data_IF_075480898387
#
_entry.id   IF_075480898387
#
_cell.length_a   1.000
_cell.length_b   1.000
_cell.length_c   1.000
_cell.angle_alpha   90.00
_cell.angle_beta   90.00
_cell.angle_gamma   90.00
#
_symmetry.space_group_name_H-M   'P 1'
#
loop_
_entity.id
_entity.type
_entity.pdbx_description
1 polymer ?
#
# COMPACT_ATOMS: atom_id res chain seq x y z
N UNK A 1 2.10 31.12 -8.28
CA UNK A 1 2.48 31.52 -6.92
C UNK A 1 2.87 29.80 -6.39
N UNK A 2 3.56 29.68 -5.71
CA UNK A 2 4.27 28.10 -4.89
C UNK A 2 3.23 27.32 -4.81
N UNK A 3 2.02 27.47 -4.23
CA UNK A 3 1.18 26.47 -4.04
C UNK A 3 0.17 26.41 -5.35
N UNK A 4 0.15 27.13 -6.39
CA UNK A 4 -0.43 26.69 -7.55
C UNK A 4 1.08 25.76 -8.64
N UNK A 5 2.29 25.63 -8.58
CA UNK A 5 3.04 24.70 -8.65
C UNK A 5 2.90 23.46 -7.95
N UNK A 6 2.72 23.64 -7.12
CA UNK A 6 2.34 22.26 -6.10
C UNK A 6 1.43 21.42 -6.39
N UNK A 7 0.32 22.47 -6.60
CA UNK A 7 -1.15 21.67 -7.03
C UNK A 7 -0.48 21.07 -8.53
N UNK A 8 0.08 21.96 -9.24
CA UNK A 8 -0.44 21.46 -10.70
C UNK A 8 0.73 20.30 -10.77
N UNK A 9 2.16 20.47 -9.99
CA UNK A 9 2.60 18.73 -9.84
C UNK A 9 2.40 18.05 -9.08
N UNK A 10 0.90 17.70 -8.56
CA UNK A 10 0.27 16.59 -7.94
C UNK A 10 -0.63 16.43 -8.85
N UNK A 11 -1.38 16.89 -9.51
CA UNK A 11 -2.25 16.91 -10.52
C UNK A 11 -1.77 16.33 -11.88
N UNK A 12 -1.01 16.55 -12.15
CA UNK A 12 -0.02 16.24 -13.30
C UNK A 12 0.71 14.87 -12.79
N UNK A 13 1.00 14.15 -11.55
CA UNK A 13 1.03 13.20 -11.19
C UNK A 13 0.28 12.08 -11.27
N UNK A 14 -0.89 12.69 -10.35
CA UNK A 14 -2.30 11.98 -10.33
C UNK A 14 -2.88 11.31 -12.36
N UNK A 15 -2.90 12.36 -13.20
CA UNK A 15 -3.48 12.37 -14.16
C UNK A 15 -2.08 11.27 -15.51
N UNK A 16 -0.89 10.86 -14.84
CA UNK A 16 0.05 9.72 -15.69
C UNK A 16 0.46 10.87 -16.52
N UNK A 17 0.60 12.04 -16.45
CA UNK A 17 1.06 12.72 -17.82
C UNK A 17 2.76 13.54 -17.39
N UNK A 18 3.24 12.65 -17.81
CA UNK A 18 4.94 12.60 -17.08
C UNK A 18 5.76 13.54 -17.64
N UNK A 19 5.12 14.32 -18.94
CA UNK A 19 5.61 15.64 -19.80
C UNK A 19 5.19 16.75 -18.43
N UNK A 20 4.36 17.15 -18.44
CA UNK A 20 3.01 17.83 -17.87
C UNK A 20 4.33 17.29 -15.79
N UNK A 21 4.53 16.29 -15.09
CA UNK A 21 5.23 16.20 -14.30
C UNK A 21 6.56 17.03 -14.16
N UNK A 22 7.08 16.46 -15.26
CA UNK A 22 8.98 17.12 -15.40
C UNK A 22 8.61 18.49 -15.44
N UNK A 23 7.31 19.10 -16.39
CA UNK A 23 7.45 20.78 -16.11
C UNK A 23 7.17 21.38 -14.69
N UNK A 24 6.22 21.04 -14.48
CA UNK A 24 5.96 21.37 -12.88
C UNK A 24 7.02 21.33 -12.14
N UNK A 25 7.61 19.78 -12.19
CA UNK A 25 8.62 19.60 -11.20
C UNK A 25 9.76 20.65 -11.16
N UNK A 26 10.37 21.36 -12.35
CA UNK A 26 11.46 22.32 -12.75
C UNK A 26 10.68 23.68 -11.99
N UNK A 27 9.40 24.08 -11.28
CA UNK A 27 9.06 25.23 -11.11
C UNK A 27 8.18 24.87 -9.64
N UNK A 28 9.48 23.89 -9.43
CA UNK A 28 8.83 24.10 -7.60
C UNK A 28 10.44 24.74 -7.05
N UNK A 29 10.35 25.25 -6.19
CA UNK A 29 11.34 25.77 -5.29
C UNK A 29 12.09 24.78 -3.97
N UNK A 30 13.22 24.32 -4.77
CA UNK A 30 14.30 23.71 -3.96
C UNK A 30 15.07 23.56 -2.64
N UNK A 31 14.35 24.75 -2.70
CA UNK A 31 14.93 25.80 -1.04
C UNK A 31 13.21 25.59 -0.20
N UNK A 32 12.40 25.50 -0.73
CA UNK A 32 10.94 25.46 -0.30
C UNK A 32 11.13 24.01 0.23
N UNK A 33 10.54 24.09 2.06
CA UNK A 33 10.83 22.91 2.61
C UNK A 33 9.32 21.68 2.36
N UNK A 34 7.94 22.68 2.11
CA UNK A 34 6.69 22.24 1.29
C UNK A 34 7.16 22.05 -0.12
N UNK A 35 7.95 21.82 -0.85
CA UNK A 35 8.00 21.76 -2.41
C UNK A 35 9.06 20.43 -2.35
N UNK A 36 10.46 20.60 -1.41
CA UNK A 36 10.58 19.00 -0.58
C UNK A 36 10.22 18.15 -0.07
N UNK A 37 8.98 18.58 0.63
CA UNK A 37 8.03 17.16 0.89
C UNK A 37 7.46 17.14 -0.15
N UNK A 38 6.71 17.89 -0.94
CA UNK A 38 5.97 17.34 -2.01
C UNK A 38 6.83 16.22 -3.17
N UNK A 39 7.95 16.54 -2.90
CA UNK A 39 9.16 16.05 -4.12
C UNK A 39 9.51 14.68 -3.34
N UNK A 40 9.81 14.42 -2.41
CA UNK A 40 10.13 13.08 -1.58
C UNK A 40 8.84 12.28 -1.43
N UNK A 41 7.71 13.06 -1.73
CA UNK A 41 6.14 12.19 -1.58
C UNK A 41 6.00 11.36 -2.77
N UNK A 42 6.52 12.31 -4.23
CA UNK A 42 6.56 11.41 -5.14
C UNK A 42 7.42 10.60 -5.21
N UNK A 43 8.47 10.79 -4.99
CA UNK A 43 9.46 9.35 -4.73
C UNK A 43 9.02 8.29 -4.34
N UNK A 44 8.64 8.43 -3.15
CA UNK A 44 7.51 7.67 -2.53
C UNK A 44 6.22 6.56 -3.28
N UNK A 45 5.06 7.70 -3.95
CA UNK A 45 4.75 6.98 -4.89
C UNK A 45 5.63 6.40 -6.14
N UNK A 46 6.69 6.79 -6.48
CA UNK A 46 7.27 6.11 -7.74
C UNK A 46 7.79 4.67 -6.92
N UNK A 47 8.00 4.51 -5.93
CA UNK A 47 8.62 3.21 -5.17
C UNK A 47 10.26 3.64 -4.93
N UNK A 48 10.31 4.69 -5.53
CA UNK A 48 12.46 5.05 -5.08
C UNK A 48 12.34 5.70 -3.68
N UNK A 49 12.27 4.65 -2.70
CA UNK A 49 12.23 5.02 -1.12
C UNK A 49 13.25 5.63 -1.18
N UNK A 50 14.58 5.05 -1.34
CA UNK A 50 15.53 5.99 -0.98
C UNK A 50 15.83 7.27 -1.31
N UNK A 51 15.39 7.47 -2.53
CA UNK A 51 15.32 9.18 -2.68
C UNK A 51 14.49 10.02 -1.57
N UNK A 52 13.49 9.55 -1.46
CA UNK A 52 12.45 10.18 -0.64
C UNK A 52 13.09 9.99 0.83
N UNK A 53 13.81 9.15 1.10
CA UNK A 53 14.76 9.11 2.64
C UNK A 53 15.85 9.99 2.41
N UNK A 54 16.35 10.23 1.69
CA UNK A 54 17.58 10.96 1.40
C UNK A 54 16.68 12.82 2.03
N UNK A 55 15.71 13.06 1.12
CA UNK A 55 15.13 14.28 0.96
C UNK A 55 14.31 14.67 2.59
N UNK A 56 13.67 13.53 3.20
CA UNK A 56 13.13 13.42 4.47
C UNK A 56 14.26 13.68 5.47
N UNK A 57 15.21 12.99 5.23
CA UNK A 57 16.27 13.30 6.36
C UNK A 57 16.77 14.50 6.29
N UNK A 58 17.68 15.22 4.90
CA UNK A 58 17.99 16.40 4.74
C UNK A 58 16.57 17.49 5.74
N UNK A 59 15.43 17.63 5.63
CA UNK A 59 14.61 18.20 6.35
C UNK A 59 14.88 17.99 7.68
N UNK A 60 14.89 16.50 8.13
CA UNK A 60 14.84 16.70 9.64
C UNK A 60 16.12 17.18 10.53
N UNK A 61 17.11 16.88 9.84
CA UNK A 61 18.23 17.84 10.43
C UNK A 61 18.04 18.94 10.51
N UNK A 62 17.13 19.73 9.69
CA UNK A 62 17.31 21.08 9.56
C UNK A 62 15.86 22.12 10.69
N UNK A 63 14.90 21.23 10.42
CA UNK A 63 13.67 21.10 11.00
C UNK A 63 12.84 20.01 11.88
N UNK A 64 13.20 19.96 12.75
CA UNK A 64 12.66 19.01 13.53
C UNK A 64 11.55 19.19 13.98
N UNK A 65 10.23 18.26 12.57
CA UNK A 65 9.32 18.32 11.91
C UNK A 65 8.76 16.82 12.96
N UNK A 66 8.18 16.81 13.89
CA UNK A 66 7.66 15.29 14.47
C UNK A 66 7.06 14.08 13.67
N UNK A 67 6.07 14.52 12.53
CA UNK A 67 6.00 14.08 11.60
C UNK A 67 6.25 13.61 10.58
N UNK A 68 7.80 14.26 10.51
CA UNK A 68 9.12 13.43 9.17
C UNK A 68 9.07 11.89 9.92
N UNK A 69 9.11 11.38 11.48
CA UNK A 69 8.98 10.52 11.76
C UNK A 69 8.72 9.09 11.07
N UNK A 70 7.26 9.52 10.66
CA UNK A 70 5.95 8.78 10.58
C UNK A 70 6.19 8.69 8.55
N UNK A 71 7.03 9.82 7.98
CA UNK A 71 7.47 9.65 6.60
C UNK A 71 8.40 8.94 6.53
N UNK A 72 9.31 8.84 7.11
CA UNK A 72 10.54 8.02 6.76
C UNK A 72 10.77 6.67 8.02
N UNK A 73 9.34 6.08 8.46
CA UNK A 73 8.76 4.79 9.14
C UNK A 73 7.90 4.36 7.87
N UNK A 74 7.48 5.25 7.01
CA UNK A 74 6.91 4.46 5.93
C UNK A 74 7.99 4.31 4.53
N UNK A 75 8.73 5.17 4.82
CA UNK A 75 9.49 4.47 3.71
C UNK A 75 10.62 3.33 3.73
N UNK A 76 10.88 2.66 5.05
CA UNK A 76 11.83 2.35 6.03
C UNK A 76 10.85 0.91 6.08
N UNK A 77 9.27 0.64 6.30
CA UNK A 77 8.07 -0.19 5.99
C UNK A 77 8.25 -0.61 4.66
N UNK A 78 8.40 0.24 3.53
CA UNK A 78 8.86 0.00 2.09
C UNK A 78 9.52 -0.88 1.87
N UNK A 79 10.74 -0.71 2.48
CA UNK A 79 12.20 -1.37 1.94
C UNK A 79 11.96 -2.83 3.01
N UNK A 80 10.98 -3.15 3.86
CA UNK A 80 10.88 -4.23 5.01
C UNK A 80 12.02 -3.94 6.38
N UNK A 81 12.75 -2.43 5.72
CA UNK A 81 13.81 -2.44 7.43
C UNK A 81 12.33 -2.30 8.87
N UNK A 82 11.96 -3.35 9.07
CA UNK A 82 10.72 -3.00 10.26
C UNK A 82 11.13 -2.86 11.06
N UNK A 83 12.23 -2.93 11.85
CA UNK A 83 13.08 -2.67 13.47
C UNK A 83 13.08 -1.10 13.34
N UNK A 84 13.71 -0.20 12.05
CA UNK A 84 14.21 0.93 12.16
C UNK A 84 12.63 1.01 11.96
N UNK A 85 11.58 1.10 10.84
CA UNK A 85 10.05 1.61 10.78
C UNK A 85 9.67 1.46 12.20
N UNK A 86 9.68 0.89 12.86
CA UNK A 86 8.90 0.26 14.01
C UNK A 86 9.57 1.48 15.38
N UNK A 87 10.90 1.86 14.96
CA UNK A 87 11.48 2.92 16.45
C UNK A 87 10.69 4.10 16.05
N UNK A 88 11.17 4.34 14.42
CA UNK A 88 10.42 5.88 14.61
C UNK A 88 9.24 5.95 14.94
N UNK A 89 8.19 4.91 14.55
CA UNK A 89 6.94 5.01 14.74
C UNK A 89 6.51 4.87 16.32
N UNK A 90 7.46 4.35 17.15
CA UNK A 90 7.55 4.28 19.13
C UNK A 90 7.34 5.26 19.46
N UNK A 91 8.91 6.21 18.73
CA UNK A 91 9.21 7.39 18.82
C UNK A 91 7.88 8.20 18.38
N UNK A 92 7.46 8.57 17.81
CA UNK A 92 5.82 9.40 17.35
C UNK A 92 5.07 9.27 18.23
N UNK A 93 4.75 7.89 18.40
CA UNK A 93 3.54 7.77 19.46
C UNK A 93 3.51 7.91 21.14
N UNK A 94 4.91 8.12 21.45
CA UNK A 94 5.42 8.43 22.51
C UNK A 94 4.82 9.89 22.76
N UNK A 95 4.57 10.68 22.00
CA UNK A 95 4.20 12.17 21.75
C UNK A 95 2.75 12.43 21.23
N UNK A 96 2.53 11.82 20.22
CA UNK A 96 1.10 11.82 19.67
C UNK A 96 0.63 10.33 19.79
N UNK A 97 0.05 9.34 20.80
CA UNK A 97 -0.18 8.30 21.32
C UNK A 97 -1.69 8.26 20.57
N UNK A 98 -2.67 9.12 20.35
CA UNK A 98 -3.70 8.72 19.60
C UNK A 98 -3.80 9.13 17.94
N UNK A 99 -2.57 9.19 17.56
CA UNK A 99 -2.27 9.00 16.36
C UNK A 99 -2.96 8.24 15.58
N UNK A 100 -3.86 7.90 14.31
CA UNK A 100 -5.17 7.56 13.31
C UNK A 100 -3.67 6.62 12.41
N UNK A 101 -2.88 7.72 11.73
CA UNK A 101 -1.97 6.86 10.82
C UNK A 101 -0.82 6.49 11.32
N UNK A 102 -0.36 6.80 12.66
CA UNK A 102 0.86 6.23 12.90
C UNK A 102 0.18 4.69 13.79
N UNK A 103 -0.60 4.18 14.45
CA UNK A 103 -1.09 3.55 15.21
C UNK A 103 -1.56 2.49 13.97
N UNK A 104 -1.49 2.96 12.99
CA UNK A 104 -2.20 1.86 11.63
C UNK A 104 -1.03 1.68 11.14
N UNK A 105 0.11 2.70 10.63
CA UNK A 105 1.37 2.06 10.69
C UNK A 105 1.76 1.36 11.38
N UNK A 106 1.82 0.87 13.05
CA UNK A 106 2.72 0.26 13.64
C UNK A 106 2.02 -1.19 13.37
N UNK A 107 0.42 -1.04 13.17
CA UNK A 107 -0.58 -2.37 13.02
C UNK A 107 -0.01 -3.12 11.78
N UNK A 108 0.38 -2.43 10.39
CA UNK A 108 0.81 -2.73 9.57
C UNK A 108 2.37 -3.66 9.53
N UNK A 109 2.91 -2.66 10.80
CA UNK A 109 4.60 -3.47 10.59
C UNK A 109 4.43 -4.39 11.32
N UNK A 110 3.34 -4.28 12.42
CA UNK A 110 3.78 -5.64 13.00
C UNK A 110 3.04 -7.11 12.26
N UNK A 111 2.25 -6.54 11.39
CA UNK A 111 1.49 -7.73 10.61
C UNK A 111 2.34 -8.18 10.07
N UNK A 112 3.02 -7.17 9.02
CA UNK A 112 4.34 -7.58 8.26
C UNK A 112 4.91 -8.34 8.29
N UNK A 113 5.77 -7.86 9.87
CA UNK A 113 7.51 -8.52 10.61
C UNK A 113 7.01 -9.78 11.09
N UNK A 114 5.59 -9.98 11.71
CA UNK A 114 5.55 -11.22 12.65
C UNK A 114 4.63 -12.21 12.36
N UNK A 115 3.49 -11.87 11.31
CA UNK A 115 2.56 -12.08 11.33
C UNK A 115 1.76 -12.51 12.02
N UNK A 116 1.28 -12.00 13.32
CA UNK A 116 0.92 -11.89 14.24
C UNK A 116 -0.36 -11.01 13.84
N UNK A 117 -1.43 -11.72 13.27
CA UNK A 117 -2.96 -10.90 12.87
C UNK A 117 -3.68 -10.49 14.47
N UNK A 118 -3.01 -10.99 15.28
CA UNK A 118 -3.84 -10.65 16.79
C UNK A 118 -3.55 -9.10 17.19
N UNK A 119 -2.23 -9.12 17.40
CA UNK A 119 -1.07 -8.07 17.92
C UNK A 119 -1.50 -6.97 16.79
N UNK A 120 -1.88 -6.72 15.78
CA UNK A 120 -1.92 -6.12 14.55
C UNK A 120 -3.30 -5.78 15.17
N UNK A 121 -4.24 -6.41 15.08
CA UNK A 121 -5.61 -6.03 15.29
C UNK A 121 -6.00 -4.96 16.51
N UNK A 122 -4.93 -6.05 17.56
CA UNK A 122 -5.65 -5.52 18.81
C UNK A 122 -4.61 -3.82 19.06
N UNK A 123 -3.72 -3.14 18.28
CA UNK A 123 -2.74 -2.18 18.03
C UNK A 123 -3.87 -1.28 17.53
N UNK A 124 -4.85 -1.78 16.52
CA UNK A 124 -5.71 -0.57 15.98
C UNK A 124 -7.07 -0.40 17.07
N UNK A 125 -7.84 -1.80 17.51
CA UNK A 125 -8.97 -1.62 18.90
C UNK A 125 -8.56 -0.48 20.00
N UNK A 126 -7.53 -0.78 20.43
CA UNK A 126 -6.85 -0.01 21.39
C UNK A 126 -6.89 1.52 21.35
N UNK A 127 -6.73 2.28 19.71
CA UNK A 127 -7.34 3.31 19.19
C UNK A 127 -8.21 3.79 19.56
N UNK A 128 -9.26 3.11 19.77
CA UNK A 128 -11.22 3.77 20.00
C UNK A 128 -10.44 4.44 21.36
N UNK A 129 -9.79 3.65 22.30
CA UNK A 129 -9.81 4.01 23.66
C UNK A 129 -8.96 4.94 24.00
N UNK A 130 -7.80 4.96 23.40
CA UNK A 130 -6.92 6.78 23.19
C UNK A 130 -7.49 7.53 22.79
N UNK A 131 -8.49 7.70 21.60
CA UNK A 131 -8.84 8.60 21.07
C UNK A 131 -9.97 9.21 21.55
N UNK A 132 -10.86 8.56 22.68
CA UNK A 132 -11.86 8.74 23.52
C UNK A 132 -13.09 8.93 22.30
N UNK A 133 -12.88 8.11 21.59
CA UNK A 133 -14.18 8.04 20.12
C UNK A 133 -14.75 7.11 20.37
N UNK A 134 -15.41 6.17 20.39
CA UNK A 134 -16.37 5.15 19.88
C UNK A 134 -16.38 4.62 18.78
N UNK A 135 -16.24 5.60 17.65
CA UNK A 135 -16.64 5.74 16.08
C UNK A 135 -15.84 5.53 15.15
N UNK A 136 -14.27 6.06 15.93
CA UNK A 136 -13.02 6.40 15.08
C UNK A 136 -12.69 5.81 14.16
N UNK A 137 -12.90 3.76 14.29
CA UNK A 137 -12.44 3.03 13.06
C UNK A 137 -14.28 2.92 12.26
N UNK A 138 -15.73 3.52 12.91
CA UNK A 138 -16.39 3.25 11.54
C UNK A 138 -16.12 4.55 10.81
N UNK A 139 -15.54 5.63 11.41
CA UNK A 139 -15.88 6.95 10.42
C UNK A 139 -14.22 6.82 9.49
N UNK A 140 -13.55 5.97 9.61
CA UNK A 140 -12.30 5.63 9.12
C UNK A 140 -12.14 4.15 7.71
N UNK A 141 -12.40 4.42 6.81
CA UNK A 141 -12.24 3.10 6.00
C UNK A 141 -11.26 2.49 5.88
N UNK A 142 -10.00 2.99 6.20
CA UNK A 142 -8.18 2.75 6.62
C UNK A 142 -8.29 1.89 7.30
N UNK A 143 -9.01 1.95 8.42
CA UNK A 143 -8.90 1.62 9.65
C UNK A 143 -10.01 -0.05 9.29
N UNK A 144 -10.97 0.43 9.44
CA UNK A 144 -11.73 -0.36 8.40
C UNK A 144 -11.29 -1.81 7.60
N UNK A 145 -10.78 -1.20 6.52
CA UNK A 145 -10.35 -2.10 5.22
C UNK A 145 -8.71 -3.39 6.91
N UNK A 146 -7.91 -2.33 7.40
CA UNK A 146 -6.84 -2.99 7.71
C UNK A 146 -6.99 -3.79 9.11
N UNK A 147 -8.49 -3.75 9.62
CA UNK A 147 -8.92 -4.82 10.55
C UNK A 147 -9.50 -6.15 10.10
N UNK A 148 -10.55 -5.61 8.61
CA UNK A 148 -11.03 -7.01 7.79
C UNK A 148 -9.69 -7.68 7.28
N UNK A 149 -8.32 -7.15 7.03
CA UNK A 149 -7.07 -7.97 6.56
C UNK A 149 -6.87 -8.42 7.69
N UNK A 150 -6.64 -8.16 8.99
CA UNK A 150 -5.89 -8.73 10.46
C UNK A 150 -7.12 -9.62 11.07
N UNK A 151 -8.36 -9.37 10.71
CA UNK A 151 -9.58 -10.39 11.74
C UNK A 151 -9.23 -11.74 10.43
N UNK A 152 -8.90 -12.88 10.78
CA UNK A 152 -8.69 -13.91 10.55
C UNK A 152 -10.28 -14.98 11.62
N UNK A 153 -11.26 -14.23 11.92
CA UNK A 153 -12.00 -15.13 12.78
C UNK A 153 -13.10 -15.30 11.64
N UNK A 154 -14.22 -16.25 11.48
CA UNK A 154 -15.13 -16.71 10.68
C UNK A 154 -16.06 -15.91 11.05
N UNK A 155 -16.71 -15.74 12.49
CA UNK A 155 -18.11 -15.01 12.88
C UNK A 155 -17.75 -13.60 12.98
N UNK A 156 -16.79 -12.67 12.92
CA UNK A 156 -16.24 -11.36 13.11
C UNK A 156 -17.10 -10.42 12.07
N UNK A 157 -17.33 -9.22 13.48
CA UNK A 157 -18.24 -8.31 12.68
C UNK A 157 -17.58 -7.55 11.83
N UNK A 158 -16.03 -7.69 11.80
CA UNK A 158 -15.09 -7.09 10.27
C UNK A 158 -15.46 -8.12 9.21
N UNK A 159 -16.64 -8.14 9.03
CA UNK A 159 -16.85 -9.26 7.86
C UNK A 159 -16.17 -8.96 6.18
N UNK A 160 -14.85 -9.53 5.88
CA UNK A 160 -14.28 -9.35 5.14
C UNK A 160 -14.67 -8.77 3.63
N UNK A 161 -15.56 -9.62 2.99
CA UNK A 161 -16.56 -9.29 1.97
C UNK A 161 -17.54 -8.65 1.69
N UNK A 162 -18.38 -7.74 2.92
CA UNK A 162 -19.08 -6.82 2.73
C UNK A 162 -17.56 -5.66 2.99
N UNK A 163 -16.87 -5.78 3.96
CA UNK A 163 -16.06 -4.31 3.81
C UNK A 163 -15.18 -4.17 2.79
N UNK A 164 -14.57 -5.20 1.98
CA UNK A 164 -14.16 -5.29 0.50
C UNK A 164 -14.69 -4.81 -0.32
N UNK A 165 -16.04 -4.93 -0.77
CA UNK A 165 -16.66 -4.80 -1.26
C UNK A 165 -17.23 -3.19 -1.27
N UNK A 166 -17.36 -2.91 -0.32
CA UNK A 166 -17.54 -1.58 -0.28
C UNK A 166 -17.06 -0.37 -0.53
N UNK A 167 -15.50 -1.23 -0.32
CA UNK A 167 -14.07 -0.14 -0.16
C UNK A 167 -13.33 -0.21 -1.53
N UNK A 168 -13.75 -0.93 -2.50
CA UNK A 168 -13.68 -1.18 -3.70
C UNK A 168 -12.84 0.04 -4.91
N UNK A 169 -13.90 1.16 -4.69
CA UNK A 169 -13.87 1.98 -5.37
C UNK A 169 -13.01 3.60 -4.31
N UNK A 170 -12.94 3.36 -3.33
CA UNK A 170 -12.29 4.24 -2.31
C UNK A 170 -10.81 3.60 -1.81
N UNK A 171 -10.56 2.45 -1.99
CA UNK A 171 -8.95 1.64 -1.34
C UNK A 171 -8.59 1.06 -2.45
N UNK A 172 -7.93 1.10 -3.25
CA UNK A 172 -6.96 0.51 -4.44
C UNK A 172 -6.97 -1.01 -3.87
N UNK A 173 -5.92 -1.23 -2.60
CA UNK A 173 -5.92 -2.79 -2.05
C UNK A 173 -6.83 -3.70 -1.62
N UNK A 174 -8.34 -2.58 -1.36
CA UNK A 174 -9.36 -3.47 -0.96
C UNK A 174 -9.71 -4.58 -2.31
N UNK A 175 -9.81 -3.71 -3.51
CA UNK A 175 -10.05 -5.00 -5.11
C UNK A 175 -9.10 -6.21 -4.61
N UNK A 176 -7.71 -6.01 -4.38
CA UNK A 176 -6.52 -6.59 -4.36
C UNK A 176 -7.18 -8.05 -3.10
N UNK A 177 -7.18 -7.67 -2.16
CA UNK A 177 -7.42 -8.38 -1.43
C UNK A 177 -9.21 -9.19 -0.79
N UNK A 178 -10.12 -8.33 -1.76
CA UNK A 178 -10.81 -9.47 -2.40
C UNK A 178 -11.03 -10.00 -3.02
N UNK A 179 -9.89 -10.10 -4.20
CA UNK A 179 -9.69 -11.09 -5.24
C UNK A 179 -8.78 -12.43 -4.89
N UNK A 180 -7.82 -11.78 -3.32
CA UNK A 180 -7.39 -13.00 -2.67
C UNK A 180 -8.41 -13.65 -1.85
N UNK A 181 -9.35 -13.09 -1.11
CA UNK A 181 -10.52 -13.55 -0.10
C UNK A 181 -11.39 -14.73 -1.33
N UNK A 182 -11.50 -14.24 -2.48
CA UNK A 182 -12.29 -15.14 -3.39
C UNK A 182 -12.08 -16.48 -3.40
N UNK A 183 -10.06 -16.73 -3.95
CA UNK A 183 -9.28 -17.33 -4.44
C UNK A 183 -9.14 -18.53 -3.36
N UNK A 184 -8.93 -17.48 -2.18
CA UNK A 184 -8.84 -18.86 -0.65
C UNK A 184 -10.34 -19.24 -0.80
N UNK A 185 -11.39 -18.86 -0.78
CA UNK A 185 -12.66 -19.47 -0.67
C UNK A 185 -12.79 -19.91 -2.00
N UNK A 186 -11.85 -20.34 -3.04
CA UNK A 186 -12.63 -21.26 -4.11
C UNK A 186 -13.60 -20.70 -4.97
N UNK A 187 -13.86 -19.23 -4.76
CA UNK A 187 -14.53 -18.70 -5.86
C UNK A 187 -13.94 -17.52 -6.67
N UNK A 188 -13.22 -18.75 -8.13
CA UNK A 188 -12.40 -18.23 -9.35
C UNK A 188 -12.77 -17.87 -9.85
N UNK A 189 -14.46 -17.77 -10.02
CA UNK A 189 -14.76 -17.13 -11.32
C UNK A 189 -15.30 -15.74 -10.46
N UNK A 190 -15.28 -15.55 -9.69
CA UNK A 190 -15.97 -14.22 -8.65
C UNK A 190 -14.55 -13.26 -8.95
N UNK A 191 -13.33 -14.34 -8.26
CA UNK A 191 -11.95 -13.04 -8.41
C UNK A 191 -11.62 -13.07 -9.96
N UNK A 192 -11.84 -13.76 -11.07
CA UNK A 192 -11.55 -13.18 -12.64
C UNK A 192 -12.74 -12.29 -12.63
N UNK A 193 -13.94 -11.91 -12.64
CA UNK A 193 -14.51 -10.96 -12.43
C UNK A 193 -14.41 -9.51 -12.12
N UNK A 194 -13.93 -9.81 -11.12
CA UNK A 194 -12.57 -8.01 -10.73
C UNK A 194 -12.03 -7.94 -11.37
N UNK A 195 -10.80 -9.17 -11.53
CA UNK A 195 -9.83 -8.63 -12.48
C UNK A 195 -9.29 -8.87 -13.81
N UNK A 196 -10.71 -9.14 -14.77
CA UNK A 196 -10.51 -9.28 -16.12
C UNK A 196 -10.33 -8.13 -17.13
N UNK A 197 -11.02 -6.96 -16.39
CA UNK A 197 -11.27 -5.73 -17.08
C UNK A 197 -9.83 -4.77 -16.12
N UNK A 198 -9.12 -5.25 -15.56
CA UNK A 198 -7.98 -4.45 -14.49
C UNK A 198 -6.80 -4.31 -15.48
N UNK A 199 -6.21 -3.38 -15.57
CA UNK A 199 -4.92 -3.12 -16.54
C UNK A 199 -4.31 -3.31 -15.21
N UNK A 200 -3.28 -4.20 -15.00
CA UNK A 200 -2.45 -4.32 -14.41
C UNK A 200 -1.13 -3.39 -14.07
N UNK A 201 -0.91 -2.79 -13.48
CA UNK A 201 -0.11 -0.93 -13.05
C UNK A 201 1.36 -2.35 -11.67
N UNK A 202 0.93 -2.53 -11.11
CA UNK A 202 1.84 -2.80 -10.63
C UNK A 202 2.39 -4.58 -10.52
N UNK A 203 3.73 -4.79 -9.96
CA UNK A 203 3.85 -6.11 -9.95
C UNK A 203 2.91 -7.03 -9.50
N UNK A 204 2.36 -6.63 -8.72
CA UNK A 204 1.21 -7.60 -7.59
C UNK A 204 0.00 -7.94 -8.53
N UNK A 205 -0.63 -6.81 -9.15
CA UNK A 205 -1.28 -6.71 -9.89
C UNK A 205 -1.19 -7.87 -11.17
N UNK A 206 0.15 -7.95 -11.77
CA UNK A 206 0.36 -8.69 -12.81
C UNK A 206 0.52 -10.35 -12.26
N UNK A 207 1.19 -10.28 -10.96
CA UNK A 207 0.80 -12.07 -10.16
C UNK A 207 -0.63 -11.89 -9.82
N UNK A 208 -1.15 -11.10 -9.19
CA UNK A 208 -2.69 -11.71 -9.08
C UNK A 208 -3.68 -12.58 -10.52
N UNK A 209 -3.27 -11.64 -11.69
CA UNK A 209 -3.73 -12.04 -13.01
C UNK A 209 -3.30 -13.20 -13.06
N UNK A 210 -1.75 -13.39 -12.88
CA UNK A 210 -1.20 -14.63 -13.36
C UNK A 210 -2.05 -15.92 -12.41
N UNK A 211 -1.92 -15.72 -11.26
CA UNK A 211 -2.62 -16.64 -10.48
C UNK A 211 -4.21 -16.81 -10.87
N UNK A 212 -4.96 -16.25 -10.76
CA UNK A 212 -5.99 -16.36 -11.10
C UNK A 212 -6.81 -17.05 -12.13
N UNK A 213 -5.51 -16.49 -13.12
CA UNK A 213 -5.73 -17.82 -14.75
C UNK A 213 -4.95 -18.88 -14.35
N UNK A 214 -3.84 -19.12 -13.21
CA UNK A 214 -3.55 -20.94 -13.22
C UNK A 214 -4.81 -21.43 -12.92
N UNK A 215 -5.30 -20.54 -11.56
CA UNK A 215 -6.64 -21.39 -10.90
C UNK A 215 -7.93 -21.86 -12.09
N UNK A 216 -8.13 -20.87 -13.01
CA UNK A 216 -8.79 -21.31 -14.16
C UNK A 216 -8.57 -22.20 -15.04
N UNK A 217 -6.82 -22.30 -15.27
CA UNK A 217 -6.38 -23.18 -16.35
C UNK A 217 -6.23 -24.52 -15.59
N UNK A 218 -6.44 -24.81 -14.10
CA UNK A 218 -6.26 -25.82 -13.57
C UNK A 218 -7.49 -26.51 -13.69
N UNK A 219 -8.61 -26.32 -14.00
CA UNK A 219 -9.52 -27.20 -14.07
C UNK A 219 -10.20 -27.50 -15.83
N UNK A 220 -9.19 -26.77 -16.58
CA UNK A 220 -9.63 -26.82 -18.27
C UNK A 220 -8.77 -28.17 -18.74
N UNK A 221 -8.84 -27.99 -20.02
CA UNK A 221 -8.42 -29.12 -20.94
C UNK A 221 -7.19 -28.82 -21.14
N UNK A 222 -6.12 -29.77 -21.77
CA UNK A 222 -4.57 -29.48 -21.53
C UNK A 222 -4.95 -28.43 -22.72
N UNK A 223 -3.37 -27.33 -23.10
CA UNK A 223 -3.12 -26.23 -23.83
C UNK A 223 -4.23 -24.60 -23.57
N UNK A 224 -5.01 -25.14 -22.38
CA UNK A 224 -5.63 -23.82 -22.42
C UNK A 224 -4.94 -22.63 -22.11
N UNK A 225 -6.13 -21.51 -22.73
CA UNK A 225 -5.46 -19.92 -23.10
C UNK A 225 -5.51 -19.59 -21.81
N UNK A 226 -5.53 -19.94 -20.66
CA UNK A 226 -5.48 -19.20 -19.58
C UNK A 226 -4.28 -19.51 -18.76
N UNK A 227 -3.50 -21.10 -19.07
CA UNK A 227 -2.45 -21.49 -18.16
C UNK A 227 -1.14 -20.29 -19.38
N UNK A 228 -1.55 -19.91 -20.55
CA UNK A 228 -0.56 -19.39 -21.16
C UNK A 228 -0.77 -17.95 -21.22
N UNK A 229 -1.73 -17.57 -20.77
CA UNK A 229 -2.02 -15.95 -19.94
C UNK A 229 -1.18 -15.83 -18.52
N UNK A 230 -1.37 -16.73 -17.92
CA UNK A 230 -0.79 -16.80 -16.66
C UNK A 230 0.81 -16.57 -16.74
N UNK A 231 1.35 -17.51 -18.03
CA UNK A 231 2.45 -17.84 -18.12
C UNK A 231 3.38 -16.45 -18.83
N UNK A 232 2.12 -15.55 -19.69
CA UNK A 232 2.62 -13.95 -20.34
C UNK A 232 2.84 -13.32 -18.86
N UNK A 233 1.76 -13.33 -17.79
CA UNK A 233 2.00 -12.13 -16.77
C UNK A 233 3.32 -12.12 -15.87
N UNK A 234 3.35 -13.84 -15.68
CA UNK A 234 4.86 -13.85 -14.77
C UNK A 234 6.04 -13.63 -15.88
N UNK A 235 6.03 -13.65 -17.09
CA UNK A 235 7.31 -13.21 -17.79
C UNK A 235 7.25 -11.80 -18.07
N UNK A 236 6.77 -10.94 -18.01
CA UNK A 236 6.29 -9.55 -17.85
C UNK A 236 6.96 -9.24 -16.42
N UNK A 237 6.91 -9.75 -15.36
CA UNK A 237 8.09 -9.24 -14.36
C UNK A 237 9.07 -10.01 -13.73
N UNK A 238 9.59 -10.85 -15.33
CA UNK A 238 11.09 -11.50 -15.49
C UNK A 238 11.03 -12.92 -14.65
N UNK A 239 9.82 -13.57 -14.20
CA UNK A 239 9.62 -14.57 -13.41
C UNK A 239 10.09 -15.68 -14.07
N UNK A 240 10.80 -15.78 -15.63
CA UNK A 240 11.34 -16.63 -16.23
C UNK A 240 12.42 -16.56 -16.48
N UNK A 241 13.48 -15.52 -15.85
CA UNK A 241 14.88 -15.03 -15.73
C UNK A 241 15.29 -15.65 -14.60
N UNK A 242 16.95 -16.40 -15.02
CA UNK A 242 17.76 -16.23 -13.35
C UNK A 242 18.05 -15.04 -13.03
N UNK A 243 17.94 -13.90 -13.23
CA UNK A 243 17.88 -12.87 -12.25
C UNK A 243 16.77 -12.14 -12.47
N UNK A 244 16.36 -11.90 -11.91
CA UNK A 244 14.54 -10.95 -11.50
C UNK A 244 15.12 -9.70 -10.97
N UNK A 245 14.44 -8.83 -11.77
CA UNK A 245 14.40 -7.34 -12.02
C UNK A 245 13.94 -6.81 -10.51
N UNK A 246 12.96 -7.76 -9.93
CA UNK A 246 11.74 -7.56 -8.47
C UNK A 246 11.70 -8.02 -7.53
N UNK A 247 11.46 -7.54 -6.61
CA UNK A 247 11.76 -8.85 -5.06
C UNK A 247 10.65 -9.56 -4.91
N UNK A 248 9.34 -9.36 -5.14
CA UNK A 248 8.17 -10.24 -5.72
C UNK A 248 8.54 -10.81 -6.80
N UNK A 249 9.46 -10.93 -7.93
CA UNK A 249 9.21 -12.25 -8.78
C UNK A 249 10.80 -12.73 -8.18
N UNK A 250 11.67 -12.58 -7.32
CA UNK A 250 12.11 -13.92 -7.01
C UNK A 250 11.63 -14.49 -5.64
N UNK A 251 10.61 -14.06 -5.33
CA UNK A 251 9.62 -15.31 -4.57
C UNK A 251 8.94 -16.33 -4.98
#
# INVERSE_FOLDING_TARGET
SDLNNRVRFHLAFKLGDGNEVLEAHQKLNQNSVPDELSLAALHYLKNEQEEAIEIYKKIFMDKKYDALNIYLAMCYYKLEYYDIALDLVNHYLSIHNDSIIANNLKASIEYSSTGNDKAAKDIILNLQNLAKSSDIIEDNDLLKHNLAVFDNEPDSKYNKLKIFSNLLDIIPEARQNLIIYYLRSGLVNQAFNLIKDMQPITTKDYILKAVVHCFLGQNGEPGNENLKKAQTFFQSIGASTTECDTIEGRQ
#
